data_IF_771920803856
#
_entry.id   IF_771920803856
#
_cell.length_a   1.000
_cell.length_b   1.000
_cell.length_c   1.000
_cell.angle_alpha   90.00
_cell.angle_beta   90.00
_cell.angle_gamma   90.00
#
_symmetry.space_group_name_H-M   'P 1'
#
loop_
_entity.id
_entity.type
_entity.pdbx_description
1 polymer ?
#
# COMPACT_ATOMS: atom_id res chain seq x y z
N UNK A 1 -64.04 38.98 -67.73
CA UNK A 1 -62.81 37.81 -67.86
C UNK A 1 -61.90 37.78 -67.04
N UNK A 2 -61.73 37.32 -65.97
CA UNK A 2 -61.15 37.03 -64.42
C UNK A 2 -60.52 36.15 -64.20
N UNK A 3 -59.24 36.09 -64.86
CA UNK A 3 -58.30 34.57 -64.84
C UNK A 3 -57.73 34.17 -63.51
N UNK A 4 -58.18 32.58 -62.75
CA UNK A 4 -58.15 32.52 -61.34
C UNK A 4 -56.06 31.72 -61.42
N UNK A 5 -55.15 32.32 -61.07
CA UNK A 5 -53.88 31.99 -60.43
C UNK A 5 -54.10 30.93 -60.04
N UNK A 6 -53.24 30.15 -60.62
CA UNK A 6 -52.98 28.01 -59.77
C UNK A 6 -52.32 28.61 -58.68
N UNK A 7 -52.92 28.24 -57.72
CA UNK A 7 -52.31 27.67 -56.56
C UNK A 7 -51.05 26.51 -56.39
N UNK A 8 -49.79 26.69 -55.92
CA UNK A 8 -48.70 25.51 -56.21
C UNK A 8 -48.99 24.77 -54.92
N UNK A 9 -49.18 23.84 -55.03
CA UNK A 9 -49.00 23.15 -53.75
C UNK A 9 -47.66 23.52 -52.86
N UNK A 10 -47.87 24.05 -51.70
CA UNK A 10 -47.19 23.92 -51.06
C UNK A 10 -46.75 22.78 -50.53
N UNK A 11 -45.23 21.96 -50.77
CA UNK A 11 -45.20 20.97 -50.13
C UNK A 11 -44.96 21.09 -48.48
N UNK A 12 -45.73 20.28 -48.02
CA UNK A 12 -46.09 19.78 -46.60
C UNK A 12 -44.46 19.15 -46.13
N UNK A 13 -43.22 19.88 -45.97
CA UNK A 13 -42.22 19.48 -45.04
C UNK A 13 -42.95 18.71 -43.67
N UNK A 14 -43.06 17.37 -43.87
CA UNK A 14 -43.24 16.39 -42.87
C UNK A 14 -41.75 17.16 -41.35
N UNK A 15 -42.13 17.94 -41.56
CA UNK A 15 -41.98 18.08 -39.78
C UNK A 15 -42.46 17.66 -39.02
N UNK A 16 -42.16 16.56 -39.02
CA UNK A 16 -42.21 15.38 -37.32
C UNK A 16 -41.15 16.20 -36.73
N UNK A 17 -41.51 17.45 -36.10
CA UNK A 17 -41.27 18.00 -34.73
C UNK A 17 -41.09 16.86 -33.66
N UNK A 18 -39.84 16.89 -33.09
CA UNK A 18 -39.87 16.08 -32.18
C UNK A 18 -41.04 15.77 -30.59
N UNK A 19 -41.62 15.05 -31.03
CA UNK A 19 -42.73 14.74 -30.52
C UNK A 19 -42.22 14.18 -28.34
N UNK A 20 -42.93 15.58 -27.58
CA UNK A 20 -42.19 14.70 -26.21
C UNK A 20 -42.76 14.10 -25.75
N UNK A 21 -43.45 12.62 -26.21
CA UNK A 21 -43.52 11.41 -25.70
C UNK A 21 -42.34 10.57 -26.57
N UNK A 22 -41.36 11.13 -27.52
CA UNK A 22 -40.31 10.25 -28.33
C UNK A 22 -39.67 11.10 -27.36
N UNK A 23 -39.38 12.22 -26.60
CA UNK A 23 -38.03 12.49 -25.93
C UNK A 23 -38.56 12.04 -24.89
N UNK A 24 -39.08 11.79 -23.93
CA UNK A 24 -39.84 11.24 -22.66
C UNK A 24 -39.20 9.40 -22.60
N UNK A 25 -39.32 8.93 -23.58
CA UNK A 25 -38.95 7.62 -24.02
C UNK A 25 -37.52 7.64 -24.07
N UNK A 26 -36.93 8.07 -24.75
CA UNK A 26 -35.67 8.55 -25.43
C UNK A 26 -34.96 9.14 -23.47
N UNK A 27 -35.01 9.93 -23.18
CA UNK A 27 -34.87 9.91 -21.52
C UNK A 27 -35.17 8.92 -20.24
N UNK A 28 -36.03 7.91 -20.68
CA UNK A 28 -36.24 6.78 -19.95
C UNK A 28 -34.94 5.71 -20.30
N UNK A 29 -34.81 5.77 -21.71
CA UNK A 29 -33.89 4.37 -22.12
C UNK A 29 -32.66 5.25 -21.43
N UNK A 30 -31.83 6.00 -21.53
CA UNK A 30 -30.87 6.64 -21.21
C UNK A 30 -30.45 6.41 -19.94
N UNK A 31 -31.44 6.56 -18.82
CA UNK A 31 -31.41 6.97 -17.65
C UNK A 31 -31.01 5.23 -16.87
N UNK A 32 -32.39 4.21 -17.89
CA UNK A 32 -31.71 2.99 -17.44
C UNK A 32 -30.10 2.35 -17.82
N UNK A 33 -30.01 2.68 -19.51
CA UNK A 33 -28.60 2.70 -19.38
C UNK A 33 -27.61 2.88 -19.04
N UNK A 34 -27.59 4.40 -17.97
CA UNK A 34 -26.80 5.11 -17.11
C UNK A 34 -27.04 3.91 -16.02
N UNK A 35 -27.89 3.58 -15.90
CA UNK A 35 -27.89 2.46 -14.43
C UNK A 35 -27.50 1.77 -14.48
N UNK A 36 -27.70 0.78 -15.61
CA UNK A 36 -26.83 -0.55 -15.96
C UNK A 36 -24.95 -0.23 -15.77
N UNK A 37 -24.55 0.90 -16.43
CA UNK A 37 -22.94 1.21 -16.66
C UNK A 37 -22.29 1.50 -15.62
N UNK A 38 -23.29 2.32 -14.71
CA UNK A 38 -22.74 3.05 -13.36
C UNK A 38 -21.88 2.00 -12.41
N UNK A 39 -22.74 0.91 -11.90
CA UNK A 39 -21.83 0.07 -10.68
C UNK A 39 -20.21 -0.14 -11.29
N UNK A 40 -20.22 -0.52 -12.69
CA UNK A 40 -18.85 -1.15 -13.07
C UNK A 40 -17.56 0.21 -13.10
N UNK A 41 -18.31 1.63 -13.47
CA UNK A 41 -17.48 2.66 -13.40
C UNK A 41 -17.21 2.80 -11.57
N UNK A 42 -17.86 2.53 -11.15
CA UNK A 42 -17.87 2.98 -9.68
C UNK A 42 -16.68 1.74 -9.03
N UNK A 43 -16.98 1.05 -9.74
CA UNK A 43 -15.59 -0.47 -9.42
C UNK A 43 -14.57 -0.48 -9.82
N UNK A 44 -14.23 0.22 -11.34
CA UNK A 44 -13.10 0.20 -11.34
C UNK A 44 -12.41 1.56 -11.16
N UNK A 45 -12.91 2.73 -10.68
CA UNK A 45 -12.47 3.55 -9.65
C UNK A 45 -12.01 3.34 -8.42
N UNK A 46 -12.71 2.62 -7.63
CA UNK A 46 -12.41 2.02 -6.73
C UNK A 46 -11.49 1.12 -6.43
N UNK A 47 -11.16 0.53 -7.31
CA UNK A 47 -10.06 -0.30 -7.78
C UNK A 47 -8.35 -0.04 -7.84
N UNK A 48 -8.66 1.52 -8.48
CA UNK A 48 -7.79 2.30 -9.29
C UNK A 48 -7.29 3.26 -7.56
N UNK A 49 -8.10 3.53 -6.91
CA UNK A 49 -7.73 4.09 -6.15
C UNK A 49 -6.79 3.03 -4.88
N UNK A 50 -6.98 1.67 -4.35
CA UNK A 50 -6.74 0.97 -4.08
C UNK A 50 -5.65 0.99 -4.21
N UNK A 51 -5.27 0.48 -6.12
CA UNK A 51 -3.76 -0.28 -6.38
C UNK A 51 -3.20 1.00 -5.96
N UNK A 52 -3.41 2.83 -6.06
CA UNK A 52 -2.72 3.57 -6.00
C UNK A 52 -2.18 3.52 -4.63
N UNK A 53 -3.18 2.98 -3.35
CA UNK A 53 -2.52 3.20 -2.15
C UNK A 53 -1.14 2.17 -1.96
N UNK A 54 -1.70 0.82 -2.47
CA UNK A 54 -0.73 0.10 -2.40
C UNK A 54 1.05 0.58 -3.08
N UNK A 55 0.64 0.80 -4.31
CA UNK A 55 1.73 1.37 -5.21
C UNK A 55 2.56 2.43 -4.37
N UNK A 56 2.22 3.77 -3.71
CA UNK A 56 2.85 4.49 -2.74
C UNK A 56 3.45 3.69 -1.61
N UNK A 57 2.77 2.74 -0.97
CA UNK A 57 3.25 1.71 0.01
C UNK A 57 4.28 1.07 -0.74
N UNK A 58 4.11 0.29 -1.62
CA UNK A 58 5.28 -0.36 -2.15
C UNK A 58 6.90 0.53 -2.61
N UNK A 59 6.26 1.72 -3.05
CA UNK A 59 7.44 2.62 -2.97
C UNK A 59 8.59 3.26 -1.63
N UNK A 60 7.70 3.71 -0.91
CA UNK A 60 8.03 3.68 0.71
C UNK A 60 8.41 2.51 1.28
N UNK A 61 8.18 1.34 1.22
CA UNK A 61 8.78 0.51 1.44
C UNK A 61 10.47 0.50 0.49
N UNK A 62 10.64 0.36 -0.99
CA UNK A 62 11.79 0.37 -1.64
C UNK A 62 12.47 1.37 -1.07
N UNK A 63 12.13 2.44 -0.83
CA UNK A 63 12.97 3.84 -0.67
C UNK A 63 13.88 3.92 0.68
N UNK A 64 13.17 2.98 1.44
CA UNK A 64 13.28 2.59 2.93
C UNK A 64 14.89 1.42 2.57
N UNK A 65 14.29 0.37 1.72
CA UNK A 65 15.13 -0.53 1.75
C UNK A 65 16.71 0.09 1.21
N UNK A 66 16.81 0.83 0.32
CA UNK A 66 17.67 1.39 0.08
C UNK A 66 18.34 2.25 0.21
N UNK A 67 17.56 3.09 0.98
CA UNK A 67 18.17 4.26 2.55
C UNK A 67 18.98 3.23 3.75
N UNK A 68 18.48 2.03 3.98
CA UNK A 68 19.26 1.01 4.86
C UNK A 68 20.36 0.49 4.25
N UNK A 69 20.09 0.06 2.99
CA UNK A 69 21.26 -0.22 1.72
C UNK A 69 22.34 0.05 1.65
N UNK A 70 22.13 1.60 1.37
CA UNK A 70 22.83 2.82 1.36
C UNK A 70 23.58 3.41 2.55
N UNK A 71 23.28 2.68 3.86
CA UNK A 71 23.42 3.03 5.04
C UNK A 71 22.96 4.71 5.51
N UNK A 72 22.32 5.11 4.28
CA UNK A 72 21.51 6.69 4.88
C UNK A 72 20.48 6.64 5.92
N UNK A 73 19.83 5.56 6.37
CA UNK A 73 18.92 4.96 7.25
C UNK A 73 19.76 3.94 8.11
N UNK A 74 19.77 4.52 8.97
CA UNK A 74 20.23 3.38 10.12
C UNK A 74 19.52 1.94 10.04
N UNK A 75 19.82 0.72 10.84
CA UNK A 75 19.44 -0.64 10.37
C UNK A 75 18.37 -0.30 11.45
N UNK A 76 17.26 -1.34 11.36
CA UNK A 76 16.24 -2.21 12.48
C UNK A 76 16.85 -2.49 13.79
N UNK A 77 16.25 -1.79 14.83
CA UNK A 77 16.95 -2.08 16.05
C UNK A 77 16.12 -3.94 16.54
N UNK A 78 14.91 -4.04 16.29
CA UNK A 78 14.48 -5.04 16.26
C UNK A 78 15.04 -6.47 15.53
N UNK A 79 15.54 -7.01 16.19
CA UNK A 79 16.25 -8.37 15.71
C UNK A 79 15.63 -9.77 16.02
N UNK A 80 15.30 -10.59 15.08
CA UNK A 80 15.37 -12.20 15.10
C UNK A 80 16.38 -13.12 14.74
N UNK A 81 16.75 -13.85 16.03
CA UNK A 81 17.77 -15.00 15.50
C UNK A 81 17.32 -16.16 14.95
N UNK A 82 18.25 -16.59 13.65
CA UNK A 82 18.05 -17.18 13.11
C UNK A 82 19.50 -18.45 12.78
N UNK A 83 19.14 -19.46 12.98
CA UNK A 83 20.33 -20.62 12.86
C UNK A 83 20.52 -20.78 11.13
N UNK A 84 21.76 -21.02 11.22
CA UNK A 84 21.89 -21.29 9.92
C UNK A 84 21.69 -22.66 9.38
N UNK A 85 21.36 -23.72 10.34
CA UNK A 85 21.06 -25.33 9.90
C UNK A 85 19.66 -25.33 9.23
N UNK A 86 19.00 -24.12 9.52
CA UNK A 86 17.54 -24.42 9.57
C UNK A 86 16.57 -23.01 8.56
N UNK A 87 17.91 -22.34 8.18
CA UNK A 87 17.14 -21.00 7.27
C UNK A 87 15.60 -20.89 6.75
N UNK A 88 14.96 -21.78 6.06
CA UNK A 88 13.82 -22.33 5.40
C UNK A 88 12.34 -22.09 6.35
N UNK A 89 12.99 -22.22 7.10
CA UNK A 89 12.22 -22.32 8.91
C UNK A 89 12.50 -20.80 9.68
N UNK A 90 13.22 -20.53 9.60
CA UNK A 90 13.85 -19.31 10.23
C UNK A 90 13.20 -18.01 9.42
N UNK A 91 13.36 -18.37 8.18
CA UNK A 91 12.51 -17.09 7.61
C UNK A 91 11.00 -17.39 7.59
N UNK A 92 10.74 -18.08 7.92
CA UNK A 92 9.40 -18.14 8.24
C UNK A 92 9.33 -17.75 10.03
N UNK A 93 10.06 -17.45 10.41
CA UNK A 93 9.95 -17.05 11.76
C UNK A 93 9.82 -15.65 11.68
N UNK A 94 10.54 -15.48 10.62
CA UNK A 94 11.14 -13.40 10.50
C UNK A 94 9.97 -13.21 9.94
N UNK A 95 8.70 -14.03 9.33
CA UNK A 95 8.14 -12.77 8.73
C UNK A 95 6.67 -13.02 9.81
N UNK A 96 6.88 -13.90 11.00
CA UNK A 96 5.87 -14.12 11.97
C UNK A 96 6.12 -13.13 13.03
N UNK A 97 7.10 -12.29 12.61
CA UNK A 97 7.30 -11.22 14.05
C UNK A 97 6.13 -10.27 13.87
N UNK A 98 5.62 -10.25 15.37
CA UNK A 98 4.46 -9.36 16.13
C UNK A 98 4.41 -8.06 15.15
N UNK A 99 2.61 -7.72 14.62
CA UNK A 99 2.64 -6.41 14.45
C UNK A 99 3.12 -4.89 15.36
N UNK A 100 3.47 -4.13 15.02
CA UNK A 100 3.69 -2.82 16.09
C UNK A 100 2.62 -2.93 16.93
N UNK A 101 2.78 -2.23 18.32
CA UNK A 101 1.78 -2.06 19.50
C UNK A 101 1.44 -0.61 18.70
N UNK A 102 -0.36 -0.16 19.01
CA UNK A 102 -1.27 0.28 18.64
C UNK A 102 -0.69 2.13 18.83
N UNK A 103 0.43 2.14 19.99
CA UNK A 103 0.80 3.49 20.43
C UNK A 103 2.13 3.48 20.04
N UNK A 104 2.13 4.69 18.79
CA UNK A 104 3.46 5.30 18.25
C UNK A 104 3.46 7.09 18.49
N UNK A 105 5.03 7.38 18.08
CA UNK A 105 5.15 8.92 18.07
C UNK A 105 5.84 9.06 17.65
N UNK A 106 5.71 9.35 15.97
CA UNK A 106 7.00 9.54 15.20
C UNK A 106 6.85 11.39 15.14
N UNK A 107 6.85 11.98 15.85
CA UNK A 107 7.79 13.39 15.98
C UNK A 107 9.09 12.98 14.88
N UNK A 108 9.33 14.29 14.04
CA UNK A 108 10.45 14.39 13.54
C UNK A 108 11.27 15.15 14.44
N UNK A 109 12.08 14.52 15.25
CA UNK A 109 12.84 15.06 16.13
C UNK A 109 14.21 14.51 15.37
N UNK A 110 14.92 15.40 15.02
CA UNK A 110 15.91 15.62 13.79
C UNK A 110 17.25 14.83 13.85
N UNK A 111 17.28 13.65 14.95
CA UNK A 111 18.32 12.68 15.11
C UNK A 111 18.30 11.57 14.23
N UNK A 112 17.38 11.12 14.09
CA UNK A 112 17.06 9.34 14.04
C UNK A 112 15.52 9.48 13.35
N UNK A 113 15.61 8.95 11.92
CA UNK A 113 14.12 8.67 11.09
C UNK A 113 13.45 7.87 11.80
N UNK A 114 13.43 7.07 12.69
CA UNK A 114 12.56 6.34 13.44
C UNK A 114 11.46 7.18 14.85
N UNK A 115 10.95 6.00 14.90
CA UNK A 115 9.86 6.88 15.95
C UNK A 115 10.50 6.80 17.58
N UNK A 116 10.27 7.68 18.30
CA UNK A 116 11.04 8.08 19.69
C UNK A 116 10.90 7.00 20.13
N UNK A 117 9.88 6.08 20.25
CA UNK A 117 9.78 4.60 21.43
C UNK A 117 9.86 3.26 20.63
N UNK A 118 10.19 3.09 19.34
CA UNK A 118 10.00 1.86 18.72
C UNK A 118 11.27 2.35 17.46
N UNK A 119 12.36 1.72 17.49
CA UNK A 119 13.39 2.30 16.71
C UNK A 119 13.15 0.75 15.35
N UNK A 120 12.36 0.38 15.35
CA UNK A 120 11.57 -0.35 14.05
C UNK A 120 10.30 0.02 13.17
N UNK A 121 10.05 1.29 13.81
CA UNK A 121 8.73 2.15 13.12
C UNK A 121 9.56 3.32 12.24
N UNK A 122 9.59 3.29 10.93
CA UNK A 122 9.95 4.51 10.31
C UNK A 122 8.78 5.23 9.72
N UNK A 123 8.74 6.77 9.45
CA UNK A 123 7.43 7.17 9.37
C UNK A 123 8.20 7.65 8.20
N UNK A 124 7.14 7.71 6.90
CA UNK A 124 6.68 8.43 5.85
C UNK A 124 5.71 9.18 5.98
N UNK A 125 6.24 10.45 6.20
CA UNK A 125 5.28 11.90 6.64
C UNK A 125 5.03 12.05 5.09
N UNK A 126 3.66 11.83 3.95
CA UNK A 126 2.86 12.41 2.88
C UNK A 126 2.14 13.28 2.95
N UNK A 127 1.84 13.99 3.65
CA UNK A 127 0.99 15.26 4.23
C UNK A 127 1.88 16.51 4.67
N UNK A 128 0.89 18.02 5.08
CA UNK A 128 1.53 19.23 5.54
C UNK A 128 2.18 19.04 6.90
N UNK A 129 1.58 18.00 7.29
CA UNK A 129 1.83 17.61 9.13
C UNK A 129 3.08 17.29 9.16
N UNK A 130 3.79 17.67 10.08
CA UNK A 130 5.74 17.36 10.56
C UNK A 130 5.73 16.00 11.42
N UNK A 131 5.69 14.87 10.20
CA UNK A 131 5.73 13.57 10.65
C UNK A 131 4.46 12.92 11.01
N UNK A 132 4.43 11.98 11.09
CA UNK A 132 3.39 10.52 11.52
C UNK A 132 2.36 10.90 12.23
N UNK A 133 0.84 11.16 11.88
CA UNK A 133 0.22 11.19 12.87
C UNK A 133 -0.93 10.21 12.57
N UNK A 134 -1.90 9.65 13.93
CA UNK A 134 -2.49 8.49 13.64
C UNK A 134 -3.70 8.86 12.94
N UNK A 135 -4.15 10.45 12.61
CA UNK A 135 -5.14 11.17 12.11
C UNK A 135 -5.38 11.49 10.47
N UNK A 136 -3.52 11.03 9.94
CA UNK A 136 -3.87 10.84 8.96
C UNK A 136 -3.72 9.87 8.55
N UNK A 137 -4.70 9.72 7.17
CA UNK A 137 -4.96 8.56 5.72
C UNK A 137 -3.86 8.60 4.68
N UNK A 138 -2.83 9.34 4.90
CA UNK A 138 -1.81 9.13 3.88
C UNK A 138 -0.29 8.95 4.25
N UNK A 139 -0.42 9.63 5.24
CA UNK A 139 1.39 9.19 5.91
C UNK A 139 0.77 7.47 6.07
N UNK A 140 2.41 6.77 5.86
CA UNK A 140 3.24 5.71 6.13
C UNK A 140 3.43 5.18 7.18
N UNK A 141 3.53 3.69 7.78
CA UNK A 141 4.24 3.91 8.88
C UNK A 141 5.08 2.53 8.63
N UNK A 142 6.23 2.13 8.27
CA UNK A 142 7.37 1.00 7.97
C UNK A 142 7.74 0.51 9.34
N UNK A 143 7.11 -0.63 9.79
CA UNK A 143 7.74 -1.82 10.04
C UNK A 143 8.87 -2.54 10.10
N UNK A 144 10.06 -2.42 10.58
CA UNK A 144 11.34 -3.00 10.11
C UNK A 144 11.96 -4.02 10.49
N UNK A 145 12.17 -5.00 10.83
CA UNK A 145 13.43 -5.64 11.55
C UNK A 145 13.97 -6.66 10.34
N UNK A 146 15.04 -7.18 11.29
CA UNK A 146 16.27 -7.80 11.15
C UNK A 146 16.28 -9.19 11.36
N UNK A 147 17.34 -9.99 10.76
CA UNK A 147 17.88 -11.50 11.24
C UNK A 147 19.39 -11.50 11.81
N UNK A 148 19.77 -12.01 12.68
CA UNK A 148 20.59 -12.09 13.25
C UNK A 148 21.07 -13.49 13.34
N UNK A 149 22.25 -13.65 12.78
CA UNK A 149 22.75 -15.35 13.65
C UNK A 149 22.70 -15.47 14.94
N UNK A 150 21.81 -16.92 15.27
CA UNK A 150 21.69 -17.10 16.73
C UNK A 150 22.75 -17.78 17.25
N UNK A 151 24.26 -17.87 16.66
CA UNK A 151 25.67 -18.02 17.44
C UNK A 151 26.05 -16.92 17.59
N UNK A 152 26.33 -16.43 18.84
CA UNK A 152 27.16 -15.63 19.62
C UNK A 152 28.31 -14.75 19.07
N UNK A 153 28.86 -15.91 18.67
CA UNK A 153 30.26 -15.83 18.18
C UNK A 153 30.43 -15.81 16.59
N UNK A 154 28.94 -14.79 16.40
CA UNK A 154 29.28 -14.29 14.73
C UNK A 154 29.67 -12.82 14.48
N UNK A 155 30.91 -12.57 13.74
CA UNK A 155 31.57 -12.03 13.36
C UNK A 155 30.83 -10.74 12.25
N UNK A 156 30.95 -9.78 12.66
CA UNK A 156 29.63 -8.79 11.78
C UNK A 156 28.57 -9.20 11.77
N UNK A 157 27.19 -9.93 12.45
CA UNK A 157 26.20 -10.18 12.07
C UNK A 157 25.49 -8.97 11.52
N UNK A 158 25.81 -7.68 11.28
CA UNK A 158 25.61 -6.53 10.77
C UNK A 158 26.02 -6.15 9.08
N UNK A 159 26.66 -6.92 8.59
CA UNK A 159 27.41 -6.71 7.34
C UNK A 159 26.25 -7.38 6.06
N UNK A 160 25.91 -8.83 6.56
CA UNK A 160 24.82 -9.69 5.86
C UNK A 160 23.32 -10.07 6.69
N UNK A 161 22.16 -9.64 6.17
CA UNK A 161 20.93 -9.55 7.20
C UNK A 161 19.66 -10.32 6.51
N UNK A 162 18.21 -10.89 6.52
CA UNK A 162 17.61 -10.67 6.00
C UNK A 162 16.82 -9.41 6.25
N UNK A 163 16.21 -7.97 6.23
CA UNK A 163 15.57 -7.14 5.96
C UNK A 163 14.21 -7.77 5.76
N UNK A 164 13.00 -7.69 6.92
CA UNK A 164 11.77 -7.57 7.01
C UNK A 164 11.50 -6.60 6.88
N UNK A 165 9.84 -6.08 5.87
CA UNK A 165 9.54 -4.49 6.01
C UNK A 165 8.12 -4.65 5.58
N UNK A 166 7.56 -4.20 6.91
CA UNK A 166 5.76 -3.92 6.64
C UNK A 166 5.38 -2.55 6.30
N UNK A 167 4.78 -2.24 5.64
CA UNK A 167 4.27 -0.92 5.51
C UNK A 167 2.46 -0.73 5.95
N UNK A 168 2.39 -0.26 6.77
CA UNK A 168 1.34 0.27 7.44
C UNK A 168 0.60 1.10 7.23
N UNK A 169 -0.59 2.15 7.29
CA UNK A 169 -1.23 3.20 6.93
C UNK A 169 -1.11 3.89 8.27
N UNK A 170 -0.79 5.22 8.78
CA UNK A 170 -0.94 5.78 9.64
C UNK A 170 -1.86 5.78 10.62
N UNK A 171 -3.34 5.64 10.10
CA UNK A 171 -4.67 5.72 10.80
C UNK A 171 -4.96 4.05 10.86
N UNK A 172 -4.25 3.22 10.80
CA UNK A 172 -4.29 1.96 11.09
C UNK A 172 -4.12 1.88 12.68
N UNK A 173 -3.64 2.75 13.16
CA UNK A 173 -3.23 2.85 14.55
C UNK A 173 -4.26 2.99 15.52
N UNK A 174 -5.03 3.94 14.75
CA UNK A 174 -6.07 4.71 15.40
C UNK A 174 -6.96 3.15 16.13
N UNK A 175 -7.50 4.02 17.81
CA UNK A 175 -8.29 2.64 18.25
C UNK A 175 -7.43 1.43 19.19
N UNK A 176 -8.27 0.72 19.84
CA UNK A 176 -7.74 -0.42 20.57
C UNK A 176 -7.22 -1.73 19.86
N UNK A 177 -8.06 -1.52 18.36
CA UNK A 177 -7.62 -3.25 17.64
C UNK A 177 -6.35 -3.40 17.18
N UNK A 178 -5.91 -4.48 17.74
CA UNK A 178 -4.54 -4.95 17.48
C UNK A 178 -4.73 -4.68 15.77
N UNK A 179 -3.26 -4.56 15.18
CA UNK A 179 -2.75 -4.70 13.94
C UNK A 179 -2.39 -6.27 13.26
N UNK A 180 -2.76 -6.45 12.13
CA UNK A 180 -2.85 -7.78 11.68
C UNK A 180 -1.35 -8.05 10.59
N UNK A 181 -1.00 -9.00 10.57
CA UNK A 181 0.22 -9.53 9.75
C UNK A 181 0.01 -10.15 8.03
N UNK A 182 0.30 -10.45 7.81
CA UNK A 182 0.03 -11.00 6.27
C UNK A 182 -0.07 -12.25 6.47
N UNK A 183 0.76 -13.05 7.29
CA UNK A 183 0.21 -14.54 7.56
C UNK A 183 -0.98 -14.75 7.65
N UNK A 184 -1.65 -13.96 9.06
CA UNK A 184 -3.16 -14.34 9.26
C UNK A 184 -4.44 -14.12 7.89
N UNK A 185 -3.81 -14.09 6.46
CA UNK A 185 -4.45 -14.33 5.22
C UNK A 185 -4.98 -12.84 5.01
N UNK A 186 -4.56 -12.06 5.53
CA UNK A 186 -5.15 -10.24 5.65
C UNK A 186 -3.93 -9.33 5.14
N UNK A 187 -3.38 -9.43 3.69
CA UNK A 187 -2.89 -8.67 3.70
C UNK A 187 -3.97 -7.84 2.87
N UNK A 188 -3.99 -6.35 2.60
CA UNK A 188 -4.55 -5.63 2.07
C UNK A 188 -6.20 -5.94 1.29
N UNK A 189 -6.94 -6.88 1.59
CA UNK A 189 -7.85 -7.63 0.78
C UNK A 189 -8.93 -6.20 0.79
N UNK A 190 -9.68 -6.37 -0.44
CA UNK A 190 -10.52 -5.38 -0.72
C UNK A 190 -11.87 -6.24 -0.45
N UNK A 191 -12.20 -5.85 0.71
CA UNK A 191 -13.43 -6.78 1.59
C UNK A 191 -14.56 -5.65 1.00
N UNK A 192 -15.03 -6.47 -0.43
CA UNK A 192 -16.28 -5.50 -1.31
C UNK A 192 -15.55 -4.36 -2.10
N UNK A 193 -16.14 -3.51 -2.88
CA UNK A 193 -16.12 -2.37 -3.51
C UNK A 193 -15.69 -1.32 -2.67
N UNK A 194 -14.25 -0.87 -2.51
CA UNK A 194 -13.88 0.18 -1.78
C UNK A 194 -13.52 0.12 -0.11
N UNK A 195 -13.79 -0.95 0.00
CA UNK A 195 -13.16 -1.36 1.65
C UNK A 195 -11.85 -2.25 1.89
N UNK A 196 -10.95 -1.66 2.32
CA UNK A 196 -9.72 -2.39 2.83
C UNK A 196 -9.50 -2.28 3.81
N UNK A 197 -9.30 -3.90 4.49
CA UNK A 197 -9.35 -4.11 5.79
C UNK A 197 -7.65 -2.85 6.31
N UNK A 198 -8.45 -2.17 7.31
CA UNK A 198 -7.00 -0.58 7.82
C UNK A 198 -5.98 -1.35 8.51
N UNK A 199 -6.20 -2.11 9.13
CA UNK A 199 -5.32 -2.85 10.12
C UNK A 199 -4.40 -4.01 9.74
N UNK A 200 -4.85 -3.98 8.28
CA UNK A 200 -3.75 -5.48 7.54
C UNK A 200 -2.71 -4.23 6.97
N UNK A 201 -1.15 -4.76 6.49
CA UNK A 201 -0.19 -4.13 5.74
C UNK A 201 -0.63 -4.30 4.52
N UNK A 202 -0.07 -3.00 3.62
CA UNK A 202 -0.21 -2.02 2.76
C UNK A 202 0.38 -3.13 1.78
N UNK A 203 1.72 -3.90 2.47
CA UNK A 203 2.66 -4.30 1.54
C UNK A 203 3.66 -5.28 2.43
N UNK A 204 4.19 -5.96 2.39
CA UNK A 204 4.74 -6.98 3.56
C UNK A 204 5.84 -7.34 2.45
N UNK A 205 7.47 -7.39 2.14
CA UNK A 205 8.76 -8.20 1.77
C UNK A 205 9.69 -8.32 2.33
N UNK A 206 10.36 -9.43 2.48
CA UNK A 206 11.35 -9.73 3.28
C UNK A 206 12.85 -9.63 1.86
N UNK A 207 13.90 -8.76 2.22
CA UNK A 207 15.03 -8.47 1.24
C UNK A 207 16.03 -9.02 1.97
N UNK A 208 17.19 -8.89 1.27
CA UNK A 208 18.64 -9.34 1.35
C UNK A 208 19.62 -8.19 1.88
N UNK A 209 19.94 -7.37 2.49
CA UNK A 209 20.68 -6.30 2.68
C UNK A 209 21.76 -7.24 3.00
N UNK A 210 22.71 -6.40 1.87
CA UNK A 210 24.71 -6.22 2.53
C UNK A 210 25.20 -5.02 2.28
N UNK A 211 25.74 -4.76 3.94
CA UNK A 211 25.96 -3.90 3.70
C UNK A 211 27.81 -3.54 3.39
N UNK A 212 28.84 -2.55 3.60
CA UNK A 212 29.88 -2.56 2.84
C UNK A 212 30.18 -3.58 1.87
N UNK A 213 31.54 -4.20 2.05
CA UNK A 213 31.80 -4.88 1.09
C UNK A 213 31.75 -6.48 2.01
N UNK A 214 30.80 -7.51 1.85
CA UNK A 214 30.60 -8.39 2.71
C UNK A 214 31.85 -9.25 1.84
N UNK A 215 32.55 -10.56 2.82
CA UNK A 215 33.28 -11.23 3.03
C UNK A 215 32.35 -12.86 2.67
N UNK A 216 32.72 -13.62 1.74
CA UNK A 216 32.51 -14.98 1.89
C UNK A 216 32.33 -15.74 3.44
N UNK A 217 32.74 -15.35 4.15
CA UNK A 217 32.74 -16.20 5.69
C UNK A 217 31.49 -15.17 6.42
N UNK A 218 31.30 -14.14 6.37
CA UNK A 218 30.11 -13.50 6.55
C UNK A 218 28.42 -13.74 5.96
N UNK A 219 28.68 -14.32 4.62
CA UNK A 219 27.62 -15.12 4.31
C UNK A 219 27.77 -16.59 4.73
N UNK A 220 28.50 -17.41 5.09
CA UNK A 220 28.52 -18.88 5.51
C UNK A 220 28.76 -18.74 6.65
N UNK A 221 28.38 -17.44 7.49
CA UNK A 221 27.56 -17.52 8.95
C UNK A 221 26.71 -16.97 9.27
N UNK A 222 26.06 -16.75 8.11
CA UNK A 222 24.58 -16.49 8.14
C UNK A 222 23.70 -17.38 7.43
N UNK A 223 24.67 -18.30 6.34
CA UNK A 223 23.51 -19.33 5.25
C UNK A 223 24.40 -20.80 5.64
N UNK A 224 25.33 -20.68 6.88
CA UNK A 224 25.93 -22.32 6.90
C UNK A 224 26.97 -22.65 5.61
N UNK A 225 27.82 -22.44 6.00
CA UNK A 225 28.89 -23.59 4.67
C UNK A 225 28.92 -24.51 5.45
N UNK A 226 28.49 -25.96 4.81
CA UNK A 226 29.27 -26.95 5.35
C UNK A 226 30.18 -27.45 4.14
#
# INVERSE_FOLDING_TARGET
MINPQKQQPLSQSSDAGFTIMESLMAMMIITILMLGISPMIVLGVANRVQSRRVEIGVQAARAYIDGVRSGAIARPEQTVKMDAENILTERKNLAEVGAPPSNFNCKQNNDDSYCQNNKSLYCVDLDEEAGCSKNSSRDLIIQAFRSIPADEKARNPEKTYFLGVRVYRADAFEGQENLKIGQEGEKAKSRGPGLSDRKAPLFETTTEITTDTPSYSDFCQRLGCK
#
